data_IF_854185771088
#
_entry.id   IF_854185771088
#
_cell.length_a   1.000
_cell.length_b   1.000
_cell.length_c   1.000
_cell.angle_alpha   90.00
_cell.angle_beta   90.00
_cell.angle_gamma   90.00
#
_symmetry.space_group_name_H-M   'P 1'
#
loop_
_entity.id
_entity.type
_entity.pdbx_description
1 polymer ?
#
# COMPACT_ATOMS: atom_id res chain seq x y z
N UNK A 1 27.56 -15.07 6.96
CA UNK A 1 27.06 -15.80 6.14
C UNK A 1 25.34 -16.10 6.90
N UNK A 2 24.10 -15.79 7.47
CA UNK A 2 23.30 -16.26 8.16
C UNK A 2 21.79 -15.29 7.31
N UNK A 3 21.51 -16.06 6.60
CA UNK A 3 19.90 -16.72 6.50
C UNK A 3 18.78 -15.66 5.52
N UNK A 4 18.70 -15.75 4.44
CA UNK A 4 17.93 -15.62 4.00
C UNK A 4 16.57 -16.06 4.04
N UNK A 5 15.27 -15.73 4.43
CA UNK A 5 14.25 -16.34 4.86
C UNK A 5 12.82 -15.37 4.87
N UNK A 6 11.83 -14.95 4.07
CA UNK A 6 11.72 -15.97 2.84
C UNK A 6 11.01 -14.98 2.00
N UNK A 7 10.87 -14.62 0.65
CA UNK A 7 10.51 -14.62 -0.20
C UNK A 7 8.85 -15.45 -0.79
N UNK A 8 8.03 -14.89 -0.48
CA UNK A 8 6.46 -15.94 -1.31
C UNK A 8 5.68 -14.38 -1.26
N UNK A 9 5.38 -13.64 -2.33
CA UNK A 9 4.36 -14.55 -3.63
C UNK A 9 3.13 -13.81 -3.23
N UNK A 10 3.18 -13.13 -4.18
CA UNK A 10 1.87 -12.92 -4.55
C UNK A 10 0.99 -11.96 -6.16
N UNK A 11 1.44 -12.56 -7.44
CA UNK A 11 1.44 -12.10 -8.29
C UNK A 11 -0.11 -12.66 -9.18
N UNK A 12 -0.76 -11.31 -8.84
CA UNK A 12 -1.71 -11.97 -9.42
C UNK A 12 -1.79 -10.90 -10.81
N UNK A 13 -1.86 -11.89 -12.05
CA UNK A 13 -2.10 -11.29 -13.52
C UNK A 13 -3.25 -11.01 -13.99
N UNK A 14 -3.11 -9.48 -14.27
CA UNK A 14 -4.11 -9.18 -15.16
C UNK A 14 -5.09 -10.16 -16.25
N UNK A 15 -6.20 -9.64 -16.52
CA UNK A 15 -7.09 -10.02 -17.68
C UNK A 15 -8.39 -11.16 -17.33
N UNK A 16 -9.38 -10.48 -17.45
CA UNK A 16 -10.60 -10.83 -18.11
C UNK A 16 -11.05 -12.25 -17.80
N UNK A 17 -12.06 -13.19 -17.24
CA UNK A 17 -12.73 -14.28 -18.00
C UNK A 17 -12.83 -15.60 -16.74
N UNK A 18 -13.56 -15.25 -15.78
CA UNK A 18 -14.47 -16.41 -15.35
C UNK A 18 -14.02 -17.48 -15.17
N UNK A 19 -14.15 -18.05 -13.50
CA UNK A 19 -14.04 -19.13 -13.19
C UNK A 19 -14.88 -19.44 -12.15
N UNK A 20 -15.75 -20.39 -13.20
CA UNK A 20 -16.40 -21.09 -12.38
C UNK A 20 -15.83 -22.34 -11.82
N UNK A 21 -16.57 -22.43 -10.55
CA UNK A 21 -16.20 -23.13 -9.40
C UNK A 21 -17.51 -23.83 -9.02
N UNK A 22 -18.25 -24.85 -9.76
CA UNK A 22 -19.80 -25.55 -9.28
C UNK A 22 -18.94 -26.44 -8.85
N UNK A 23 -19.20 -27.23 -7.04
CA UNK A 23 -19.29 -28.44 -6.85
C UNK A 23 -19.91 -28.42 -5.73
N UNK A 24 -21.18 -28.27 -5.43
CA UNK A 24 -22.33 -29.34 -4.45
C UNK A 24 -21.81 -29.47 -2.88
N UNK A 25 -22.46 -28.65 -2.07
CA UNK A 25 -23.38 -28.64 -1.37
C UNK A 25 -24.28 -28.14 -0.90
N UNK A 26 -25.81 -28.02 -0.88
CA UNK A 26 -26.61 -27.91 -0.09
C UNK A 26 -27.02 -25.97 0.52
N UNK A 27 -27.63 -25.43 -0.51
CA UNK A 27 -28.47 -24.27 -0.12
C UNK A 27 -28.36 -23.62 1.20
N UNK A 28 -27.72 -22.51 1.01
CA UNK A 28 -27.97 -20.96 1.01
C UNK A 28 -26.89 -20.09 -0.22
N UNK A 29 -26.68 -20.14 -1.47
CA UNK A 29 -26.06 -19.18 -2.69
C UNK A 29 -26.95 -18.06 -2.00
N UNK A 30 -25.92 -17.06 -0.64
CA UNK A 30 -26.32 -15.68 -0.57
C UNK A 30 -25.46 -15.33 -1.80
N UNK A 31 -26.38 -14.78 -2.90
CA UNK A 31 -25.57 -13.97 -4.03
C UNK A 31 -24.37 -12.86 -3.07
N UNK A 32 -23.09 -13.28 -3.23
CA UNK A 32 -22.33 -12.17 -3.09
C UNK A 32 -23.09 -10.67 -4.26
N UNK A 33 -23.75 -10.32 -3.69
CA UNK A 33 -24.59 -8.86 -4.33
C UNK A 33 -22.99 -7.92 -3.84
N UNK A 34 -21.64 -8.35 -4.73
CA UNK A 34 -21.43 -6.66 -4.94
C UNK A 34 -22.32 -6.22 -5.51
N UNK A 35 -22.69 -5.15 -4.06
CA UNK A 35 -23.33 -3.54 -4.33
C UNK A 35 -22.63 -3.25 -6.01
N UNK A 36 -22.96 -3.24 -6.64
CA UNK A 36 -22.70 -2.47 -8.20
C UNK A 36 -22.86 -1.19 -7.79
N UNK A 37 -22.16 -0.61 -6.56
CA UNK A 37 -22.16 0.54 -6.19
C UNK A 37 -21.08 1.81 -6.57
N UNK A 38 -20.99 2.84 -7.37
CA UNK A 38 -20.61 3.33 -7.88
C UNK A 38 -19.44 3.33 -9.24
N UNK A 39 -19.40 3.94 -10.15
CA UNK A 39 -18.97 5.20 -10.70
C UNK A 39 -17.91 5.87 -10.82
N UNK A 40 -17.06 6.15 -11.55
CA UNK A 40 -15.45 6.71 -11.97
C UNK A 40 -15.01 7.43 -11.55
N UNK A 41 -14.73 6.56 -9.71
CA UNK A 41 -13.87 7.83 -8.86
C UNK A 41 -13.38 7.44 -7.88
N UNK A 42 -12.54 5.89 -8.03
CA UNK A 42 -12.02 5.13 -6.93
C UNK A 42 -10.98 5.57 -7.27
N UNK A 43 -10.10 6.56 -5.93
CA UNK A 43 -9.13 7.04 -6.83
C UNK A 43 -7.28 6.08 -6.87
N UNK A 44 -7.01 6.36 -7.46
CA UNK A 44 -5.74 5.61 -8.15
C UNK A 44 -4.79 4.80 -6.84
N UNK A 45 -4.77 4.17 -5.96
CA UNK A 45 -3.78 3.92 -4.96
C UNK A 45 -2.80 3.17 -5.28
N UNK A 46 -1.32 2.97 -5.24
CA UNK A 46 -0.10 2.02 -4.69
C UNK A 46 0.17 1.90 -3.51
N UNK A 47 0.89 0.81 -2.94
CA UNK A 47 1.20 0.29 -1.85
C UNK A 47 2.48 0.30 -2.04
N UNK A 48 3.24 0.43 -0.63
CA UNK A 48 4.73 -0.12 -0.37
C UNK A 48 4.10 -0.73 1.18
N UNK A 49 4.95 -1.56 0.89
CA UNK A 49 5.47 -2.72 2.56
C UNK A 49 6.78 -2.50 3.31
N UNK A 50 6.45 -2.16 4.49
CA UNK A 50 7.90 -2.05 5.57
C UNK A 50 7.58 -2.86 6.44
N UNK A 51 8.49 -3.55 7.27
CA UNK A 51 8.73 -3.25 8.85
C UNK A 51 8.79 -2.08 9.60
N UNK A 52 8.21 -2.08 10.97
CA UNK A 52 8.38 -1.05 11.79
C UNK A 52 9.49 -0.31 11.70
N UNK A 53 10.58 -1.37 11.51
CA UNK A 53 12.34 -0.26 11.95
C UNK A 53 12.57 0.23 10.45
N UNK A 54 11.99 -0.31 9.06
CA UNK A 54 12.51 -0.05 7.68
C UNK A 54 11.21 1.35 7.62
N UNK A 55 10.64 2.10 7.71
CA UNK A 55 9.43 2.97 8.12
C UNK A 55 10.61 4.33 7.37
N UNK A 56 11.43 4.54 8.16
CA UNK A 56 12.25 5.46 7.35
C UNK A 56 12.94 5.74 5.79
N UNK A 57 12.97 4.07 5.54
CA UNK A 57 13.53 3.43 4.33
C UNK A 57 12.49 3.68 3.09
N UNK A 58 11.39 2.99 3.87
CA UNK A 58 10.29 3.36 2.41
C UNK A 58 9.99 4.38 2.10
N UNK A 59 9.97 5.42 3.06
CA UNK A 59 9.41 6.90 2.92
C UNK A 59 10.47 7.76 2.31
N UNK A 60 11.64 7.22 2.53
CA UNK A 60 12.83 7.56 1.73
C UNK A 60 13.01 7.59 -0.28
N UNK A 61 12.14 6.19 -0.32
CA UNK A 61 12.01 5.81 -1.50
C UNK A 61 11.15 6.55 -2.05
N UNK A 62 9.81 6.93 -1.68
CA UNK A 62 8.76 7.34 -1.52
C UNK A 62 8.73 8.69 -1.71
N UNK A 63 9.41 9.22 -1.38
CA UNK A 63 9.89 10.41 -1.26
C UNK A 63 10.85 10.95 -2.50
N UNK A 64 11.29 10.32 -3.23
CA UNK A 64 11.97 10.56 -4.54
C UNK A 64 11.42 10.98 -5.63
N UNK A 65 9.97 10.38 -5.36
CA UNK A 65 9.30 11.22 -6.37
C UNK A 65 8.58 12.63 -6.20
N UNK A 66 8.82 13.04 -5.63
CA UNK A 66 8.88 14.70 -5.28
C UNK A 66 9.80 15.58 -5.41
N UNK A 67 10.08 16.85 -5.35
CA UNK A 67 10.74 17.64 -5.62
C UNK A 67 11.05 18.35 -4.36
N UNK A 68 9.64 18.39 -2.74
CA UNK A 68 10.45 18.23 -1.82
C UNK A 68 9.81 17.18 -1.29
N UNK A 69 10.69 16.44 -0.84
CA UNK A 69 10.28 14.65 -0.10
C UNK A 69 9.64 15.28 1.03
N UNK A 70 9.32 14.06 1.81
CA UNK A 70 8.32 14.01 3.11
C UNK A 70 9.19 14.53 4.25
N UNK A 71 8.78 15.26 5.07
CA UNK A 71 9.29 15.82 6.14
C UNK A 71 9.69 14.75 6.94
N UNK A 72 11.21 14.56 7.71
CA UNK A 72 11.30 13.49 8.72
C UNK A 72 10.20 13.65 9.74
N UNK A 73 9.64 14.30 9.98
CA UNK A 73 8.91 14.86 11.65
C UNK A 73 7.75 14.33 11.14
N UNK A 74 7.32 14.42 9.95
CA UNK A 74 5.84 13.00 9.51
C UNK A 74 6.39 12.03 9.62
N UNK A 75 7.62 11.47 8.98
CA UNK A 75 7.83 10.00 8.91
C UNK A 75 8.21 9.61 10.03
N UNK A 76 8.41 10.38 11.03
CA UNK A 76 8.67 9.93 12.72
C UNK A 76 7.22 9.74 13.13
N UNK A 77 6.46 10.81 12.66
CA UNK A 77 4.57 10.52 13.14
C UNK A 77 4.15 9.30 12.72
N UNK A 78 4.89 9.13 11.36
CA UNK A 78 3.85 7.46 10.96
C UNK A 78 4.51 6.42 11.47
N UNK A 79 5.30 6.48 11.83
CA UNK A 79 6.66 5.45 12.55
C UNK A 79 5.53 5.14 13.80
N UNK A 80 5.38 6.23 14.92
CA UNK A 80 4.67 6.11 15.99
C UNK A 80 2.95 5.67 15.84
N UNK A 81 2.66 5.84 15.10
CA UNK A 81 1.49 5.64 14.04
C UNK A 81 1.18 4.70 13.97
N UNK A 82 2.12 3.97 13.27
CA UNK A 82 1.99 2.45 12.95
C UNK A 82 2.27 1.58 14.23
N UNK A 83 2.94 2.03 15.18
CA UNK A 83 3.56 1.00 16.54
C UNK A 83 2.13 1.41 17.36
N UNK A 84 0.92 1.93 17.11
CA UNK A 84 0.04 2.02 18.11
C UNK A 84 -0.86 0.62 18.16
N UNK A 85 -0.90 -0.16 19.67
CA UNK A 85 -1.04 -1.49 19.69
C UNK A 85 -2.92 -1.48 19.32
N UNK A 86 -3.61 -0.25 19.22
CA UNK A 86 -5.08 -0.32 19.10
C UNK A 86 -5.23 -0.37 17.78
N UNK A 87 -4.49 -0.67 16.80
CA UNK A 87 -4.67 -0.56 15.18
C UNK A 87 -5.19 -2.11 15.02
N UNK A 88 -6.13 -2.27 14.46
CA UNK A 88 -7.29 -3.51 14.22
C UNK A 88 -6.26 -4.00 13.10
N UNK A 89 -5.95 -5.57 13.15
CA UNK A 89 -5.28 -6.25 11.78
C UNK A 89 -5.82 -6.00 10.81
N UNK A 90 -5.71 -6.13 9.73
CA UNK A 90 -6.10 -6.32 7.98
C UNK A 90 -7.58 -5.39 7.74
N UNK A 91 -7.11 -3.81 8.61
CA UNK A 91 -8.09 -3.08 8.52
C UNK A 91 -7.05 -1.39 8.20
N UNK A 92 -7.52 -0.65 6.77
CA UNK A 92 -6.95 0.13 6.65
C UNK A 92 -7.38 1.21 7.37
N UNK A 93 -6.34 1.95 7.96
CA UNK A 93 -6.36 3.33 9.06
C UNK A 93 -5.64 4.71 8.33
N UNK A 94 -6.51 5.76 8.31
CA UNK A 94 -5.77 6.58 7.85
C UNK A 94 -4.56 7.45 9.03
N UNK A 95 -3.57 7.42 8.38
CA UNK A 95 -1.96 7.99 8.80
C UNK A 95 -2.05 9.41 8.34
N UNK A 96 -2.51 10.10 7.40
CA UNK A 96 -2.28 11.67 6.99
C UNK A 96 -2.44 11.57 5.82
N UNK A 97 -2.40 12.87 5.49
CA UNK A 97 -2.34 13.99 4.48
C UNK A 97 -1.17 14.80 4.15
N UNK A 98 -0.44 14.66 3.17
CA UNK A 98 0.57 15.43 2.77
C UNK A 98 0.98 16.45 1.81
N UNK A 99 1.01 17.50 2.32
CA UNK A 99 1.52 18.71 0.87
C UNK A 99 2.78 18.29 0.14
N UNK A 100 2.72 17.71 -1.28
CA UNK A 100 4.01 17.48 -2.29
C UNK A 100 3.82 18.43 -3.03
N UNK A 101 4.75 18.35 -4.12
CA UNK A 101 5.06 18.95 -5.26
C UNK A 101 5.98 17.72 -6.18
N UNK A 102 4.95 17.84 -7.16
CA UNK A 102 5.00 17.01 -8.49
C UNK A 102 4.95 17.39 -9.67
N UNK A 103 6.25 17.71 -10.34
CA UNK A 103 6.48 18.02 -11.54
C UNK A 103 6.25 19.77 -11.80
N UNK A 104 6.67 20.65 -10.44
CA UNK A 104 5.96 21.51 -10.40
C UNK A 104 4.65 22.29 -9.82
N UNK A 105 3.69 21.25 -9.43
CA UNK A 105 2.46 20.98 -9.54
C UNK A 105 2.21 20.69 -7.86
N UNK A 106 1.56 21.81 -7.11
CA UNK A 106 1.34 21.33 -5.79
C UNK A 106 0.36 20.46 -5.81
N UNK A 107 0.18 19.45 -4.87
CA UNK A 107 -0.82 18.51 -4.56
C UNK A 107 -0.87 17.48 -3.24
N UNK A 108 -1.54 16.82 -2.91
CA UNK A 108 -1.96 15.82 -1.59
C UNK A 108 -1.94 14.82 -2.21
N UNK A 109 -1.00 14.40 -0.97
CA UNK A 109 -0.65 12.51 -0.78
C UNK A 109 -1.32 12.17 0.49
N UNK A 110 -2.22 11.28 0.25
CA UNK A 110 -3.10 10.61 1.05
C UNK A 110 -2.86 9.63 1.39
N UNK A 111 -1.87 8.69 3.01
CA UNK A 111 -1.39 7.45 3.51
C UNK A 111 -2.31 6.99 4.30
N UNK A 112 -2.75 6.07 3.91
CA UNK A 112 -3.53 4.68 4.97
C UNK A 112 -2.69 3.59 4.94
N UNK A 113 -2.30 3.00 6.36
CA UNK A 113 -1.49 1.91 6.73
C UNK A 113 -2.87 0.76 7.46
N UNK A 114 -2.41 -0.75 7.23
CA UNK A 114 -2.82 -1.81 7.60
C UNK A 114 -1.90 -2.37 8.48
N UNK A 115 -1.87 -2.57 9.35
CA UNK A 115 -0.83 -3.49 10.43
C UNK A 115 -0.67 -4.83 10.87
N UNK A 116 0.12 -5.43 10.21
CA UNK A 116 0.23 -7.01 10.72
C UNK A 116 0.95 -7.35 11.79
N UNK A 117 0.50 -8.30 12.83
CA UNK A 117 1.17 -8.14 14.26
C UNK A 117 1.21 -10.28 14.43
N UNK A 118 1.84 -11.09 13.16
CA UNK A 118 1.52 -12.05 13.57
C UNK A 118 3.22 -12.73 14.30
N UNK A 119 4.29 -12.38 13.66
CA UNK A 119 5.97 -12.83 13.85
C UNK A 119 6.73 -11.57 13.68
N UNK A 120 6.11 -10.26 13.57
CA UNK A 120 7.07 -9.32 14.00
C UNK A 120 5.71 -7.88 13.35
N UNK A 121 6.27 -7.04 13.56
CA UNK A 121 5.15 -5.70 12.84
C UNK A 121 5.64 -5.18 11.63
N UNK A 122 5.01 -5.55 10.88
CA UNK A 122 4.67 -5.28 9.37
C UNK A 122 3.57 -3.98 9.10
N UNK A 123 4.14 -3.39 8.10
CA UNK A 123 3.05 -2.45 7.76
C UNK A 123 2.86 -2.29 6.20
N UNK A 124 1.58 -2.29 5.52
CA UNK A 124 1.29 -1.72 4.04
C UNK A 124 0.97 -0.81 4.48
N UNK A 125 1.66 0.16 3.29
CA UNK A 125 0.90 1.80 3.22
C UNK A 125 0.47 1.62 1.78
N UNK A 126 -0.96 2.19 1.94
CA UNK A 126 -1.48 2.54 0.32
C UNK A 126 -1.42 3.94 0.40
N UNK A 127 -0.61 4.74 -1.03
CA UNK A 127 -0.50 5.81 -0.89
C UNK A 127 -1.88 6.49 -2.24
N UNK A 128 -2.42 7.04 -2.01
CA UNK A 128 -3.78 7.72 -2.66
C UNK A 128 -3.40 9.16 -2.96
N UNK A 129 -3.78 9.48 -4.60
CA UNK A 129 -3.34 10.79 -4.81
C UNK A 129 -3.68 11.21 -6.00
N UNK A 130 -3.36 12.15 -7.16
CA UNK A 130 -3.56 12.08 -8.58
C UNK A 130 -2.93 11.30 -9.21
N UNK A 131 -3.65 10.81 -10.24
CA UNK A 131 -3.27 9.48 -11.36
C UNK A 131 -1.87 9.53 -11.66
N UNK A 132 -1.21 10.51 -12.04
CA UNK A 132 0.19 10.92 -12.32
C UNK A 132 1.16 10.86 -11.21
N UNK A 133 0.49 11.28 -9.96
CA UNK A 133 1.39 11.12 -8.99
C UNK A 133 1.45 9.53 -8.62
N UNK A 134 0.45 8.42 -8.52
CA UNK A 134 0.59 7.66 -7.84
C UNK A 134 0.89 6.24 -8.87
N UNK A 135 1.10 6.89 -10.48
CA UNK A 135 1.58 5.64 -11.54
C UNK A 135 3.15 6.30 -11.23
N UNK A 136 3.66 7.63 -10.92
CA UNK A 136 4.86 7.88 -10.69
C UNK A 136 5.61 6.94 -9.46
N UNK A 137 5.14 7.26 -8.50
CA UNK A 137 5.16 6.47 -7.24
C UNK A 137 5.51 4.45 -7.54
N UNK A 138 4.24 4.32 -8.40
CA UNK A 138 4.27 2.65 -8.46
C UNK A 138 5.51 2.40 -9.18
N UNK A 139 5.62 2.96 -10.56
CA UNK A 139 7.02 3.14 -10.78
C UNK A 139 8.50 2.86 -10.14
N UNK A 140 8.82 4.06 -9.53
CA UNK A 140 9.59 3.90 -8.53
C UNK A 140 9.53 3.14 -7.26
N UNK A 141 8.31 2.75 -6.62
CA UNK A 141 8.34 1.03 -5.89
C UNK A 141 8.92 0.31 -6.77
N UNK A 142 8.19 0.02 -7.78
CA UNK A 142 8.66 -1.40 -8.52
C UNK A 142 10.39 -1.15 -8.53
N UNK A 143 10.82 -0.32 -9.31
CA UNK A 143 12.27 -0.09 -9.54
C UNK A 143 13.05 -0.63 -8.16
N UNK A 144 12.93 0.08 -7.16
CA UNK A 144 12.91 -0.07 -5.59
C UNK A 144 12.70 -1.71 -5.36
N UNK A 145 12.01 -2.30 -5.63
CA UNK A 145 11.83 -3.81 -5.51
C UNK A 145 13.17 -4.62 -6.36
N UNK A 146 13.19 -4.27 -7.92
CA UNK A 146 14.00 -4.61 -8.82
C UNK A 146 15.54 -4.48 -8.02
N UNK A 147 15.72 -3.12 -7.90
CA UNK A 147 17.04 -3.01 -7.01
C UNK A 147 17.51 -3.71 -5.54
N UNK A 148 16.54 -4.31 -5.05
CA UNK A 148 16.79 -4.84 -4.36
C UNK A 148 16.91 -7.19 -4.59
N UNK A 149 16.57 -7.16 -5.74
CA UNK A 149 16.32 -8.24 -6.74
C UNK A 149 15.22 -8.90 -5.46
N UNK A 150 14.37 -8.38 -5.74
CA UNK A 150 12.84 -9.37 -4.92
C UNK A 150 11.67 -9.16 -6.47
#
# INVERSE_FOLDING_TARGET
MKRLFGFFLFLIILSGGVAFTAWAFGNESVPVVYDEAYEDDVPLATSIDADLEDIPEAFAVISEVFERPIAASDVDAIQTWASDPSLKKAVAHPIGEFDVLFEGRPTTLTVEAEVYREDGTYVLFYLIGDEDVVLALDERIVAYYDELGI
#
